data_IF_234354511462
#
_entry.id   IF_234354511462
#
_cell.length_a   1.000
_cell.length_b   1.000
_cell.length_c   1.000
_cell.angle_alpha   90.00
_cell.angle_beta   90.00
_cell.angle_gamma   90.00
#
_symmetry.space_group_name_H-M   'P 1'
#
loop_
_entity.id
_entity.type
_entity.pdbx_description
1 polymer ?
#
# COMPACT_ATOMS: atom_id res chain seq x y z
N UNK A 1 20.34 41.94 -26.02
CA UNK A 1 20.38 40.47 -24.56
C UNK A 1 19.08 39.42 -24.61
N UNK A 2 19.47 38.61 -25.14
CA UNK A 2 18.46 37.12 -24.94
C UNK A 2 18.99 36.84 -23.45
N UNK A 3 17.97 36.68 -22.68
CA UNK A 3 17.89 36.03 -21.19
C UNK A 3 17.21 34.98 -21.63
N UNK A 4 18.48 33.59 -21.79
CA UNK A 4 18.01 32.13 -21.64
C UNK A 4 17.86 31.90 -20.59
N UNK A 5 16.08 31.59 -20.08
CA UNK A 5 15.52 30.93 -18.80
C UNK A 5 15.66 29.62 -18.70
N UNK A 6 16.72 29.05 -18.88
CA UNK A 6 17.27 27.82 -17.93
C UNK A 6 15.99 27.34 -17.41
N UNK A 7 14.88 26.45 -17.42
CA UNK A 7 13.81 25.52 -16.37
C UNK A 7 14.60 24.29 -16.65
N UNK A 8 15.41 24.69 -15.02
CA UNK A 8 15.69 23.61 -14.05
C UNK A 8 14.81 22.77 -14.01
N UNK A 9 14.61 21.79 -14.82
CA UNK A 9 13.36 20.51 -13.89
C UNK A 9 14.44 20.16 -12.94
N UNK A 10 14.06 20.31 -12.02
CA UNK A 10 14.31 19.58 -10.64
C UNK A 10 13.77 18.01 -10.84
N UNK A 11 14.49 17.42 -10.98
CA UNK A 11 14.17 15.55 -10.89
C UNK A 11 13.81 15.68 -9.26
N UNK A 12 12.83 14.68 -8.98
CA UNK A 12 12.02 14.66 -7.65
C UNK A 12 13.00 14.26 -6.38
N UNK A 13 14.09 15.19 -5.63
CA UNK A 13 15.01 14.77 -4.95
C UNK A 13 13.71 15.14 -3.73
N UNK A 14 13.64 13.58 -2.72
CA UNK A 14 13.39 13.64 -1.38
C UNK A 14 13.13 14.66 -0.79
N UNK A 15 11.38 15.64 -0.77
CA UNK A 15 11.38 16.74 -0.70
C UNK A 15 11.41 16.68 1.39
N UNK A 16 11.97 17.44 1.58
CA UNK A 16 11.89 17.48 3.38
C UNK A 16 10.60 17.47 4.25
N UNK A 17 9.66 18.66 3.23
CA UNK A 17 8.20 18.74 3.74
C UNK A 17 7.50 17.38 3.53
N UNK A 18 7.68 16.91 2.49
CA UNK A 18 6.54 15.48 2.83
C UNK A 18 7.60 14.00 3.49
N UNK A 19 8.65 14.46 3.66
CA UNK A 19 9.52 13.36 4.48
C UNK A 19 8.89 13.49 5.65
N UNK A 20 8.78 14.80 6.55
CA UNK A 20 8.26 14.97 7.68
C UNK A 20 6.70 14.39 7.71
N UNK A 21 5.98 14.43 7.04
CA UNK A 21 4.30 13.89 7.08
C UNK A 21 4.75 12.04 6.87
N UNK A 22 5.69 11.64 6.05
CA UNK A 22 5.29 10.41 6.09
C UNK A 22 6.26 9.65 7.23
N UNK A 23 7.42 10.42 7.44
CA UNK A 23 7.88 9.98 8.98
C UNK A 23 6.47 9.90 10.05
N UNK A 24 5.77 10.81 10.43
CA UNK A 24 4.68 11.16 11.58
C UNK A 24 4.00 9.25 11.24
N UNK A 25 3.31 9.39 9.58
CA UNK A 25 2.48 7.95 9.59
C UNK A 25 3.36 6.62 9.68
N UNK A 26 4.31 6.84 9.58
CA UNK A 26 5.40 5.67 9.81
C UNK A 26 6.07 5.21 11.35
N UNK A 27 5.87 6.34 12.01
CA UNK A 27 6.08 6.54 13.45
C UNK A 27 5.11 5.94 14.28
N UNK A 28 3.44 6.00 13.47
CA UNK A 28 2.05 5.89 14.53
C UNK A 28 2.27 4.50 13.94
N UNK A 29 2.47 4.08 12.64
CA UNK A 29 2.26 2.41 11.99
C UNK A 29 3.05 1.33 13.13
N UNK A 30 4.37 2.53 13.06
CA UNK A 30 5.25 1.38 14.10
C UNK A 30 5.38 0.91 15.35
N UNK A 31 4.85 2.33 16.14
CA UNK A 31 4.35 2.05 17.97
C UNK A 31 3.03 1.45 17.76
N UNK A 32 2.43 0.96 16.86
CA UNK A 32 1.35 0.15 16.87
C UNK A 32 1.21 -1.28 17.18
N UNK A 33 0.16 -1.85 18.22
CA UNK A 33 0.84 -3.18 18.75
C UNK A 33 -0.57 -4.21 17.46
N UNK A 34 -0.98 -3.48 16.89
CA UNK A 34 -1.97 -3.65 15.68
C UNK A 34 -3.08 -2.92 15.42
N UNK A 35 -2.81 -3.03 13.95
CA UNK A 35 -3.83 -2.42 12.94
C UNK A 35 -4.93 -3.29 12.53
N UNK A 36 -6.31 -2.64 12.37
CA UNK A 36 -6.81 -2.63 11.49
C UNK A 36 -7.89 -1.69 10.71
N UNK A 37 -7.88 -2.10 9.19
CA UNK A 37 -7.99 -1.06 8.42
C UNK A 37 -9.26 -1.83 7.27
N UNK A 38 -10.41 -1.22 7.28
CA UNK A 38 -11.42 -1.02 6.41
C UNK A 38 -10.83 0.04 5.04
N UNK A 39 -11.54 -0.66 3.85
CA UNK A 39 -10.79 -0.32 2.80
C UNK A 39 -11.51 -0.10 1.48
N UNK A 40 -11.72 0.85 0.81
CA UNK A 40 -12.32 0.54 -0.37
C UNK A 40 -11.67 0.89 -1.56
N UNK A 41 -11.52 -0.08 -2.12
CA UNK A 41 -10.61 0.01 -3.54
C UNK A 41 -11.20 0.02 -4.75
N UNK A 42 -11.26 1.18 -5.89
CA UNK A 42 -12.17 0.92 -6.99
C UNK A 42 -11.05 1.69 -7.73
N UNK A 43 -11.10 0.58 -9.11
CA UNK A 43 -10.58 0.17 -9.93
C UNK A 43 -10.69 0.53 -11.59
N UNK A 44 -9.81 1.78 -12.12
CA UNK A 44 -10.49 2.22 -13.42
C UNK A 44 -9.24 1.56 -14.74
N UNK A 45 -9.40 0.92 -15.91
CA UNK A 45 -8.76 1.29 -16.91
C UNK A 45 -7.69 2.44 -17.70
N UNK A 46 -7.23 2.21 -18.36
CA UNK A 46 -6.26 3.28 -18.92
C UNK A 46 -7.20 4.53 -19.81
N UNK A 47 -8.61 4.01 -19.92
CA UNK A 47 -9.89 4.43 -20.82
C UNK A 47 -10.57 5.59 -19.66
N UNK A 48 -9.98 5.20 -18.47
CA UNK A 48 -11.19 5.52 -16.96
C UNK A 48 -12.86 5.34 -17.30
N UNK A 49 -12.28 4.06 -17.50
CA UNK A 49 -13.78 2.56 -17.18
C UNK A 49 -14.00 2.56 -16.18
N UNK A 50 -14.86 2.41 -15.16
CA UNK A 50 -14.90 1.88 -13.89
C UNK A 50 -14.92 0.49 -14.14
N UNK A 51 -13.90 -0.87 -13.45
CA UNK A 51 -13.47 -1.97 -13.59
C UNK A 51 -14.23 -2.94 -12.12
N UNK A 52 -14.65 -2.11 -11.33
CA UNK A 52 -15.44 -2.16 -10.13
C UNK A 52 -14.83 -1.96 -8.94
N UNK A 53 -15.57 -2.28 -8.01
CA UNK A 53 -15.73 -1.68 -6.47
C UNK A 53 -15.47 -2.74 -5.74
N UNK A 54 -14.52 -2.67 -4.94
CA UNK A 54 -14.02 -3.76 -3.76
C UNK A 54 -13.91 -3.55 -2.68
N UNK A 55 -14.57 -4.22 -1.46
CA UNK A 55 -14.14 -3.81 -0.09
C UNK A 55 -13.10 -4.76 0.39
N UNK A 56 -12.42 -4.19 1.03
CA UNK A 56 -11.05 -4.93 1.44
C UNK A 56 -11.10 -5.16 3.27
N UNK A 57 -11.14 -6.01 3.98
CA UNK A 57 -10.36 -5.91 5.15
C UNK A 57 -9.03 -6.41 5.59
N UNK A 58 -8.19 -5.72 5.76
CA UNK A 58 -6.66 -5.67 6.41
C UNK A 58 -6.41 -5.27 7.68
N UNK A 59 -5.34 -6.63 8.15
CA UNK A 59 -5.34 -6.98 9.90
C UNK A 59 -3.68 -6.94 9.58
N UNK A 60 -2.84 -6.08 10.27
CA UNK A 60 -1.40 -5.91 10.26
C UNK A 60 -1.08 -5.65 11.64
N UNK A 61 0.24 -6.54 11.59
CA UNK A 61 1.15 -6.08 13.21
C UNK A 61 2.39 -6.52 12.57
N UNK A 62 3.03 -5.81 13.13
CA UNK A 62 4.60 -6.04 12.42
C UNK A 62 5.12 -5.89 11.14
N UNK A 63 5.56 -6.74 10.78
CA UNK A 63 5.79 -7.47 9.29
C UNK A 63 4.74 -8.35 9.00
N UNK A 64 4.06 -8.55 9.74
CA UNK A 64 2.53 -9.95 9.34
C UNK A 64 1.65 -8.78 9.25
N UNK A 65 0.81 -9.51 8.05
CA UNK A 65 -0.59 -9.09 7.32
C UNK A 65 -1.47 -10.16 6.95
N UNK A 66 -3.21 -9.59 6.88
CA UNK A 66 -3.80 -10.83 6.36
C UNK A 66 -4.97 -9.53 5.80
N UNK A 67 -5.01 -9.73 4.48
CA UNK A 67 -5.66 -9.00 3.88
C UNK A 67 -6.82 -9.69 3.32
N UNK A 68 -8.14 -9.61 3.27
CA UNK A 68 -9.48 -10.50 3.24
C UNK A 68 -10.11 -9.52 1.71
N UNK A 69 -10.87 -10.35 1.04
CA UNK A 69 -11.92 -9.93 -0.31
C UNK A 69 -12.85 -10.74 -0.53
N UNK A 70 -13.91 -10.59 -0.15
CA UNK A 70 -14.84 -11.18 0.04
C UNK A 70 -14.48 -13.04 0.39
N UNK A 71 -14.16 -14.38 -0.66
CA UNK A 71 -13.45 -15.40 -0.16
C UNK A 71 -11.71 -15.79 -0.33
N UNK A 72 -11.70 -14.27 -1.45
CA UNK A 72 -10.06 -14.09 -1.86
C UNK A 72 -9.41 -13.90 0.02
N UNK A 73 -8.39 -14.21 0.47
CA UNK A 73 -7.26 -14.13 1.78
C UNK A 73 -5.40 -13.80 1.13
N UNK A 74 -5.03 -13.15 1.50
CA UNK A 74 -3.42 -12.30 0.89
C UNK A 74 -3.24 -12.85 2.71
N UNK A 75 -1.92 -13.44 2.76
CA UNK A 75 -1.30 -13.86 4.46
C UNK A 75 -0.48 -13.69 4.31
N UNK A 76 0.18 -13.04 4.64
CA UNK A 76 1.50 -12.61 5.17
C UNK A 76 2.00 -12.97 6.75
N UNK A 77 3.24 -13.89 7.06
CA UNK A 77 3.64 -14.08 8.49
C UNK A 77 4.68 -13.30 8.92
N UNK A 78 5.27 -12.73 7.73
CA UNK A 78 6.52 -12.14 7.60
C UNK A 78 7.19 -12.79 7.13
N UNK A 79 7.64 -13.41 6.87
CA UNK A 79 8.41 -14.48 5.59
C UNK A 79 7.85 -14.96 4.35
N UNK A 80 6.62 -15.62 4.13
CA UNK A 80 6.09 -16.31 3.37
C UNK A 80 4.61 -15.21 3.07
N UNK A 81 3.98 -15.45 1.81
CA UNK A 81 2.93 -14.55 1.32
C UNK A 81 2.50 -16.32 0.85
N UNK A 82 1.20 -16.29 1.28
CA UNK A 82 0.15 -16.92 1.03
C UNK A 82 -0.99 -16.17 0.16
N UNK A 83 -0.97 -16.52 -0.82
CA UNK A 83 -2.44 -15.88 -1.75
C UNK A 83 -3.17 -16.82 -2.18
N UNK A 84 -4.38 -17.25 -1.62
CA UNK A 84 -5.66 -17.81 -1.79
C UNK A 84 -6.44 -16.83 -2.77
N UNK A 85 -7.05 -17.62 -4.06
CA UNK A 85 -7.96 -17.52 -5.02
C UNK A 85 -9.31 -17.02 -4.53
N UNK A 86 -9.46 -17.44 -3.80
CA UNK A 86 -11.32 -17.79 -2.75
C UNK A 86 -11.83 -18.87 -3.52
N UNK A 87 -11.19 -19.99 -4.34
CA UNK A 87 -11.70 -20.94 -4.83
C UNK A 87 -11.13 -22.26 -4.11
N UNK A 88 -10.00 -22.78 -4.78
CA UNK A 88 -8.88 -23.62 -4.76
C UNK A 88 -7.54 -23.83 -4.83
N UNK A 89 -7.74 -22.40 -4.82
CA UNK A 89 -5.38 -22.24 -5.54
C UNK A 89 -5.43 -21.06 -4.72
N UNK A 90 -3.76 -21.90 -3.71
CA UNK A 90 -2.89 -21.22 -3.02
C UNK A 90 -1.83 -20.44 -3.73
N UNK A 91 -1.14 -19.46 -3.90
CA UNK A 91 -0.03 -19.39 -4.65
C UNK A 91 0.88 -19.30 -2.82
N UNK A 92 2.26 -19.60 -2.90
CA UNK A 92 2.82 -18.72 -2.42
C UNK A 92 4.35 -18.26 -2.58
N UNK A 93 4.56 -17.65 -2.21
CA UNK A 93 6.25 -16.70 -2.89
C UNK A 93 6.71 -15.83 -1.30
N UNK A 94 8.37 -15.72 -1.34
CA UNK A 94 8.65 -15.24 -0.46
C UNK A 94 8.50 -13.73 -0.60
N UNK A 95 8.17 -12.87 0.75
CA UNK A 95 8.51 -11.56 0.98
C UNK A 95 9.25 -11.11 -0.10
N UNK A 96 10.74 -11.61 -0.05
CA UNK A 96 11.83 -11.28 -0.96
C UNK A 96 11.33 -10.63 -2.50
N UNK A 97 10.81 -12.05 -3.29
CA UNK A 97 10.38 -12.14 -4.13
C UNK A 97 8.84 -11.46 -4.78
N UNK A 98 8.12 -11.11 -3.61
CA UNK A 98 7.32 -10.68 -3.61
C UNK A 98 7.64 -8.91 -3.94
N UNK A 99 8.53 -8.06 -3.75
CA UNK A 99 8.57 -6.74 -4.06
C UNK A 99 8.81 -6.16 -5.19
N UNK A 100 8.21 -6.84 -6.31
CA UNK A 100 7.68 -5.99 -7.37
C UNK A 100 6.46 -5.39 -7.05
N UNK A 101 5.84 -5.96 -6.29
CA UNK A 101 4.41 -5.02 -5.75
C UNK A 101 4.23 -4.04 -4.85
N UNK A 102 3.27 -3.45 -4.51
CA UNK A 102 3.05 -2.45 -3.30
C UNK A 102 2.36 -2.98 -2.46
N UNK A 103 3.36 -3.61 -1.40
CA UNK A 103 2.06 -4.45 -0.24
C UNK A 103 1.68 -3.60 0.37
N UNK A 104 0.45 -3.66 1.27
CA UNK A 104 -0.12 -3.04 2.49
C UNK A 104 0.94 -2.54 3.53
N UNK A 105 1.52 -2.69 3.73
CA UNK A 105 2.89 -2.67 4.48
C UNK A 105 4.10 -1.43 3.86
N UNK A 106 4.15 -1.42 2.44
CA UNK A 106 5.33 -0.55 1.49
C UNK A 106 3.87 0.77 1.52
N UNK A 107 3.04 0.22 1.53
CA UNK A 107 1.87 1.66 1.52
C UNK A 107 1.59 2.25 2.59
N UNK A 108 1.55 1.55 4.19
CA UNK A 108 1.10 1.92 4.94
C UNK A 108 2.19 2.32 6.23
N UNK A 109 3.11 1.86 6.47
CA UNK A 109 4.06 1.90 7.38
C UNK A 109 5.28 2.73 7.25
N UNK A 110 5.15 3.55 5.94
CA UNK A 110 6.15 4.82 5.56
C UNK A 110 7.51 4.40 5.78
N UNK A 111 8.11 3.27 4.90
CA UNK A 111 9.52 3.25 4.92
C UNK A 111 9.42 3.37 3.91
N UNK A 112 9.58 5.01 3.03
CA UNK A 112 9.59 5.47 1.83
C UNK A 112 10.42 5.55 0.87
N UNK A 113 11.59 6.08 2.22
CA UNK A 113 13.26 6.66 2.03
C UNK A 113 14.00 5.73 1.10
N UNK A 114 13.71 3.99 1.06
CA UNK A 114 14.85 3.44 0.69
C UNK A 114 13.59 2.70 -0.92
N UNK A 115 12.42 2.88 -1.07
CA UNK A 115 11.58 2.42 -2.67
C UNK A 115 11.57 3.63 -3.10
N UNK A 116 11.12 5.01 -2.72
CA UNK A 116 10.62 6.08 -3.01
C UNK A 116 11.24 7.33 -3.36
N UNK A 117 11.67 8.26 -4.56
CA UNK A 117 11.47 9.46 -4.79
C UNK A 117 10.30 9.94 -4.14
N UNK A 118 9.87 11.01 -3.29
CA UNK A 118 8.63 11.72 -3.23
C UNK A 118 9.28 13.31 -3.01
N UNK A 119 7.81 13.88 -3.45
CA UNK A 119 7.49 15.47 -3.23
C UNK A 119 6.04 15.82 -3.10
N UNK A 120 5.89 16.90 -2.07
CA UNK A 120 4.56 17.35 -1.56
C UNK A 120 4.38 18.23 -2.66
N UNK A 121 2.77 17.80 -3.46
CA UNK A 121 2.38 18.40 -4.52
C UNK A 121 1.49 19.44 -3.82
N UNK A 122 1.22 19.80 -2.62
CA UNK A 122 -0.19 20.50 -2.09
C UNK A 122 0.08 20.28 -0.62
N UNK A 123 -0.85 21.08 0.38
CA UNK A 123 -1.07 20.85 1.81
C UNK A 123 -1.89 21.98 2.28
N UNK A 124 -2.90 21.72 3.27
CA UNK A 124 -3.95 22.27 3.61
C UNK A 124 -3.46 22.71 4.93
N UNK A 125 -4.46 23.11 6.01
CA UNK A 125 -4.02 22.83 7.21
C UNK A 125 -4.32 21.32 7.98
N UNK A 126 -5.18 20.44 7.21
CA UNK A 126 -5.41 19.37 7.32
C UNK A 126 -5.28 18.14 6.95
N UNK A 127 -4.64 18.02 5.69
CA UNK A 127 -4.49 17.24 4.32
C UNK A 127 -3.04 17.53 3.97
N UNK A 128 -2.56 16.78 3.32
CA UNK A 128 -1.13 16.83 2.44
C UNK A 128 -1.29 15.80 1.50
N UNK A 129 -1.35 15.98 0.06
CA UNK A 129 -1.04 15.43 -1.01
C UNK A 129 0.56 15.36 -1.37
N UNK A 130 1.16 13.84 -1.55
CA UNK A 130 2.07 13.50 -1.49
C UNK A 130 2.29 12.64 -2.77
N UNK A 131 3.07 12.61 -3.92
CA UNK A 131 3.46 11.94 -5.24
C UNK A 131 4.63 10.60 -4.51
N UNK A 132 4.69 10.22 -4.99
CA UNK A 132 5.55 8.64 -4.83
C UNK A 132 6.29 7.95 -6.23
N UNK A 133 7.33 8.11 -6.44
CA UNK A 133 7.78 7.88 -7.26
C UNK A 133 9.00 6.35 -7.31
N UNK A 134 9.04 5.33 -7.74
CA UNK A 134 9.52 4.15 -7.29
C UNK A 134 11.53 4.49 -8.05
N UNK A 135 12.07 4.29 -6.91
CA UNK A 135 13.39 4.00 -7.11
C UNK A 135 13.93 2.72 -8.14
N UNK A 136 13.20 1.49 -8.32
CA UNK A 136 13.25 0.73 -9.09
C UNK A 136 12.22 0.56 -10.18
N UNK A 137 12.79 0.90 -11.28
CA UNK A 137 11.89 0.90 -12.46
C UNK A 137 11.37 -0.42 -12.86
N UNK A 138 11.73 -1.38 -12.84
CA UNK A 138 10.77 -2.72 -12.46
C UNK A 138 9.41 -2.90 -11.74
N UNK A 139 9.58 -2.65 -10.81
CA UNK A 139 8.11 -1.83 -10.24
C UNK A 139 7.03 -2.46 -11.06
N UNK A 140 5.36 -2.99 -10.33
CA UNK A 140 5.06 -2.24 -11.36
C UNK A 140 3.81 -1.34 -11.86
N UNK A 141 4.50 -0.53 -11.13
CA UNK A 141 3.65 0.56 -11.01
C UNK A 141 4.39 1.54 -11.14
N UNK A 142 3.76 2.84 -11.87
CA UNK A 142 4.72 4.40 -12.37
C UNK A 142 5.07 5.26 -11.07
N UNK A 143 4.02 5.52 -10.25
CA UNK A 143 3.42 6.84 -9.63
C UNK A 143 2.20 5.75 -8.02
N UNK A 144 2.70 6.77 -7.15
CA UNK A 144 1.04 6.68 -6.22
C UNK A 144 1.23 7.91 -5.31
N UNK A 145 -0.27 8.12 -5.29
CA UNK A 145 -0.62 9.57 -5.25
C UNK A 145 -0.83 9.43 -3.52
N UNK A 146 -0.48 9.59 -2.42
CA UNK A 146 -0.90 9.66 -1.11
C UNK A 146 -1.73 10.95 -0.56
N UNK A 147 -2.97 10.66 -0.16
CA UNK A 147 -3.97 11.93 0.44
C UNK A 147 -3.30 11.46 2.23
N UNK A 148 -2.50 12.60 2.94
CA UNK A 148 -2.65 12.40 4.30
C UNK A 148 -3.29 13.04 4.86
N UNK A 149 -4.67 12.53 6.17
CA UNK A 149 -4.86 13.45 7.24
C UNK A 149 -3.72 14.23 8.33
N UNK A 150 -3.17 15.02 7.92
CA UNK A 150 -2.28 15.61 8.94
C UNK A 150 -2.91 15.45 10.72
N UNK A 151 -3.91 15.72 10.69
CA UNK A 151 -4.39 15.62 11.63
C UNK A 151 -4.18 13.86 12.62
N UNK A 152 -4.96 13.19 11.97
CA UNK A 152 -4.85 12.02 12.63
C UNK A 152 -3.56 11.53 12.18
N UNK A 153 -2.29 12.17 11.71
CA UNK A 153 -1.06 11.41 11.23
C UNK A 153 -1.19 10.20 10.22
N UNK A 154 -2.44 9.68 9.33
CA UNK A 154 -2.99 8.76 9.20
C UNK A 154 -2.98 8.63 7.20
N UNK A 155 -2.80 7.73 6.40
CA UNK A 155 -3.46 7.30 5.26
C UNK A 155 -5.02 7.62 5.02
N UNK A 156 -5.21 8.73 3.85
CA UNK A 156 -7.00 9.11 3.89
C UNK A 156 -7.11 7.99 2.54
N UNK A 157 -5.64 8.65 1.62
CA UNK A 157 -6.41 7.73 0.42
C UNK A 157 -4.72 7.56 -0.18
N UNK A 158 -4.68 6.12 -1.30
CA UNK A 158 -3.46 6.59 -2.23
C UNK A 158 -4.33 6.13 -3.91
N UNK A 159 -3.90 6.67 -4.69
CA UNK A 159 -4.02 6.32 -5.79
C UNK A 159 -2.70 5.70 -6.93
N UNK A 160 -2.94 4.82 -7.45
CA UNK A 160 -1.33 4.03 -7.46
C UNK A 160 -2.04 3.96 -9.33
N UNK A 161 -0.99 4.27 -9.91
CA UNK A 161 -0.84 4.35 -11.75
C UNK A 161 -0.44 3.12 -11.89
N UNK A 162 -0.44 2.10 -13.01
CA UNK A 162 0.37 0.92 -13.51
C UNK A 162 0.65 1.62 -14.43
N UNK A 163 1.69 0.49 -14.81
CA UNK A 163 2.28 0.73 -16.02
C UNK A 163 1.90 0.74 -17.35
N UNK A 164 0.45 0.13 -17.38
CA UNK A 164 -0.70 0.07 -18.22
C UNK A 164 -1.96 1.34 -18.46
N UNK A 165 -1.12 2.14 -17.52
CA UNK A 165 -2.25 3.67 -16.97
C UNK A 165 -3.39 3.39 -16.21
N UNK A 166 -3.78 1.73 -16.10
CA UNK A 166 -4.41 1.64 -15.43
C UNK A 166 -4.85 2.74 -14.17
N UNK A 167 -5.37 3.00 -13.15
CA UNK A 167 -5.43 3.28 -12.05
C UNK A 167 -6.50 2.91 -10.97
N UNK A 168 -5.83 2.35 -9.36
CA UNK A 168 -6.61 2.33 -8.43
C UNK A 168 -6.83 3.00 -7.42
N UNK A 169 -7.67 3.92 -7.21
CA UNK A 169 -7.99 4.25 -6.23
C UNK A 169 -8.26 3.83 -4.52
N UNK A 170 -7.64 3.56 -3.70
CA UNK A 170 -7.77 2.91 -2.35
C UNK A 170 -8.22 3.56 -1.26
N UNK A 171 -9.11 4.11 -0.77
CA UNK A 171 -9.59 4.95 0.15
C UNK A 171 -9.94 4.21 1.28
N UNK A 172 -9.20 4.68 2.93
CA UNK A 172 -9.14 4.40 4.21
C UNK A 172 -10.30 4.61 4.34
N UNK A 173 -11.37 3.47 4.93
CA UNK A 173 -12.46 4.11 5.54
C UNK A 173 -12.73 4.32 7.18
N UNK A 174 -11.98 3.27 7.42
CA UNK A 174 -11.27 3.12 9.06
C UNK A 174 -10.02 2.74 9.16
N UNK A 175 -9.59 3.52 10.36
CA UNK A 175 -8.26 2.59 10.87
C UNK A 175 -8.37 2.32 12.07
N UNK A 176 -7.79 1.50 12.88
CA UNK A 176 -7.88 1.27 14.34
C UNK A 176 -5.94 1.02 14.28
N UNK A 177 -5.51 1.86 15.04
CA UNK A 177 -4.36 1.64 15.58
C UNK A 177 -3.74 1.11 16.77
N UNK A 178 -4.80 0.59 17.66
CA UNK A 178 -4.92 0.68 19.30
C UNK A 178 -5.65 -1.71 18.70
N UNK A 179 -5.80 -2.06 17.85
CA UNK A 179 -6.28 -3.50 17.60
C UNK A 179 -5.62 -4.27 18.33
N UNK A 180 -6.15 -5.27 18.95
CA UNK A 180 -5.54 -6.47 19.72
C UNK A 180 -5.83 -7.36 18.50
N UNK A 181 -4.70 -7.68 18.36
CA UNK A 181 -4.45 -8.80 17.06
C UNK A 181 -3.69 -10.60 17.94
N UNK A 182 -4.42 -11.52 17.78
CA UNK A 182 -3.49 -12.57 17.76
C UNK A 182 -2.74 -12.94 17.03
N UNK A 183 -1.38 -13.79 17.28
CA UNK A 183 -0.48 -14.04 16.36
C UNK A 183 -0.88 -15.17 15.21
N UNK A 184 -1.78 -15.81 15.64
CA UNK A 184 -2.47 -16.83 14.88
C UNK A 184 -3.41 -16.77 14.09
N UNK A 185 -3.89 -15.65 14.42
CA UNK A 185 -4.04 -14.81 12.74
C UNK A 185 -3.44 -14.96 11.24
N UNK A 186 -2.09 -14.47 11.40
CA UNK A 186 -1.56 -14.26 10.44
C UNK A 186 -0.37 -15.94 10.15
N UNK A 187 -0.55 -16.96 11.28
CA UNK A 187 -0.43 -17.89 10.70
C UNK A 187 -1.11 -18.94 9.64
N UNK A 188 -0.53 -19.57 8.57
CA UNK A 188 -1.03 -20.47 7.62
C UNK A 188 -1.78 -21.17 8.22
N UNK A 189 -2.63 -21.98 7.86
CA UNK A 189 -3.11 -23.17 8.41
C UNK A 189 -4.35 -23.60 7.70
N UNK A 190 -3.90 -24.57 7.45
CA UNK A 190 -4.58 -25.69 5.89
C UNK A 190 -5.80 -25.86 6.07
N UNK A 191 -6.42 -26.18 7.10
CA UNK A 191 -7.56 -26.68 7.87
C UNK A 191 -8.30 -25.28 7.38
N UNK A 192 -8.19 -24.10 7.16
CA UNK A 192 -9.06 -23.19 6.80
C UNK A 192 -9.42 -23.17 5.60
N UNK A 193 -9.25 -23.84 4.93
CA UNK A 193 -9.20 -23.68 3.37
C UNK A 193 -10.08 -25.05 2.76
N UNK A 194 -10.58 -25.06 1.63
CA UNK A 194 -11.12 -26.25 0.74
C UNK A 194 -10.71 -27.61 1.08
N UNK A 195 -10.94 -28.50 0.76
CA UNK A 195 -10.07 -29.89 0.94
C UNK A 195 -9.25 -30.04 -0.34
N UNK A 196 -9.47 -30.03 -1.63
CA UNK A 196 -9.20 -29.85 -2.51
C UNK A 196 -8.38 -28.82 -2.56
N UNK A 197 -7.98 -27.66 -2.47
CA UNK A 197 -7.42 -26.73 -2.23
C UNK A 197 -5.86 -27.10 -3.04
N UNK A 198 -5.07 -26.31 -3.64
CA UNK A 198 -4.26 -26.79 -4.66
C UNK A 198 -2.75 -25.51 -3.88
N UNK A 199 -1.59 -26.15 -3.46
CA UNK A 199 -0.37 -25.22 -3.00
C UNK A 199 0.86 -25.19 -4.52
N UNK A 200 0.87 -24.13 -4.86
CA UNK A 200 2.04 -23.43 -5.71
C UNK A 200 2.60 -22.68 -5.25
N UNK A 201 3.99 -22.89 -5.30
CA UNK A 201 5.29 -22.26 -5.18
C UNK A 201 5.96 -21.47 -6.60
#
# INVERSE_FOLDING_TARGET
FLAFFACFSTFAQKDPSAKVILDQIGAKVKNSKGILVSIQMVSKNSQGKAMGTKQISLKMKGDKYSLKQGLMEILCDGLIIYNFDGVNTISKSSVAESDQTLSPQKLLAGNYDKDFNYSLLGQTSSNATIELLPLDKRKSFQKVTLVVDKVKSALSSASILDKSNNSTLVKVLSINYTAVLADNLFLFNRAKYPKNVEIFD
#
